data_IF_212245707346
#
_entry.id   IF_212245707346
#
_cell.length_a   1.000
_cell.length_b   1.000
_cell.length_c   1.000
_cell.angle_alpha   90.00
_cell.angle_beta   90.00
_cell.angle_gamma   90.00
#
_symmetry.space_group_name_H-M   'P 1'
#
loop_
_entity.id
_entity.type
_entity.pdbx_description
1 polymer ?
#
# COMPACT_ATOMS: atom_id res chain seq x y z
N UNK A 1 13.40 13.13 22.14
CA UNK A 1 13.71 11.52 21.54
C UNK A 1 14.96 11.64 20.37
N UNK A 2 15.78 10.92 21.03
CA UNK A 2 17.89 11.52 19.95
C UNK A 2 17.31 11.18 18.29
N UNK A 3 17.26 12.23 17.55
CA UNK A 3 16.73 12.01 16.02
C UNK A 3 17.02 10.96 15.25
N UNK A 4 18.66 10.43 15.92
CA UNK A 4 19.14 9.35 15.39
C UNK A 4 18.05 7.46 15.57
N UNK A 5 17.59 7.67 17.02
CA UNK A 5 16.58 6.42 17.08
C UNK A 5 15.20 6.18 16.54
N UNK A 6 14.73 7.73 16.35
CA UNK A 6 13.40 7.61 15.79
C UNK A 6 13.45 7.61 14.64
N UNK A 7 14.36 7.88 13.41
CA UNK A 7 14.74 7.35 12.06
C UNK A 7 15.48 6.37 11.66
N UNK A 8 16.03 5.57 12.39
CA UNK A 8 16.57 4.22 12.44
C UNK A 8 15.93 2.76 12.94
N UNK A 9 14.35 3.44 13.48
CA UNK A 9 13.80 2.46 14.03
C UNK A 9 12.32 2.58 14.01
N UNK A 10 11.71 3.65 14.43
CA UNK A 10 10.25 3.81 13.64
C UNK A 10 10.10 4.49 12.55
N UNK A 11 10.59 5.13 12.13
CA UNK A 11 10.58 5.68 10.68
C UNK A 11 10.41 4.28 9.73
N UNK A 12 11.10 3.80 9.64
CA UNK A 12 11.18 2.55 8.18
C UNK A 12 9.37 1.91 8.57
N UNK A 13 8.90 1.49 9.84
CA UNK A 13 7.96 0.80 10.18
C UNK A 13 6.85 1.66 10.18
N UNK A 14 6.99 3.20 10.37
CA UNK A 14 5.83 4.04 10.05
C UNK A 14 5.39 4.13 8.60
N UNK A 15 6.57 4.24 7.74
CA UNK A 15 6.46 4.77 6.52
C UNK A 15 5.85 3.09 5.85
N UNK A 16 5.84 1.93 6.33
CA UNK A 16 5.40 0.92 5.62
C UNK A 16 4.16 1.06 5.80
N UNK A 17 3.74 0.77 7.28
CA UNK A 17 2.59 0.92 7.84
C UNK A 17 1.70 1.95 7.04
N UNK A 18 2.11 3.31 6.69
CA UNK A 18 1.35 4.21 5.54
C UNK A 18 1.03 3.18 4.19
N UNK A 19 1.77 2.57 3.82
CA UNK A 19 1.49 1.79 2.34
C UNK A 19 0.48 0.88 2.14
N UNK A 20 0.81 -0.09 3.69
CA UNK A 20 -0.32 -1.24 3.81
C UNK A 20 -1.65 -0.69 4.18
N UNK A 21 -2.33 -0.35 4.59
CA UNK A 21 -3.10 0.36 5.14
C UNK A 21 -3.87 1.42 3.92
N UNK A 22 -4.75 1.12 3.12
CA UNK A 22 -5.14 1.95 1.57
C UNK A 22 -6.56 2.20 2.12
N UNK A 23 -7.17 2.59 0.43
CA UNK A 23 -8.56 2.92 0.58
C UNK A 23 -9.69 1.94 1.40
N UNK A 24 -9.33 0.63 1.26
CA UNK A 24 -10.45 -0.25 1.53
C UNK A 24 -10.36 -0.60 3.20
N UNK A 25 -9.50 0.15 4.04
CA UNK A 25 -9.53 0.33 5.63
C UNK A 25 -10.18 1.34 5.38
N UNK A 26 -9.96 2.98 4.49
CA UNK A 26 -11.13 3.98 5.48
C UNK A 26 -12.21 3.83 5.19
N UNK A 27 -13.12 2.40 4.05
CA UNK A 27 -14.20 1.95 3.96
C UNK A 27 -15.10 1.04 5.00
N UNK A 28 -13.93 0.71 5.69
CA UNK A 28 -13.86 -0.59 6.66
C UNK A 28 -14.17 -1.70 5.98
N UNK A 29 -14.40 -1.91 4.88
CA UNK A 29 -14.69 -3.11 4.16
C UNK A 29 -13.67 -4.46 3.96
N UNK A 30 -12.46 -3.78 3.64
CA UNK A 30 -11.10 -5.10 4.06
C UNK A 30 -11.45 -5.67 5.51
N UNK A 31 -11.30 -4.68 6.13
CA UNK A 31 -11.75 -5.24 8.17
C UNK A 31 -12.61 -5.74 8.16
N UNK A 32 -13.73 -5.82 7.40
CA UNK A 32 -14.90 -6.45 7.69
C UNK A 32 -14.76 -8.38 6.93
N UNK A 33 -13.91 -7.85 5.75
CA UNK A 33 -13.70 -9.32 5.46
C UNK A 33 -12.87 -10.33 5.55
N UNK A 34 -11.45 -9.45 6.11
CA UNK A 34 -10.00 -10.50 6.31
C UNK A 34 -9.89 -10.67 8.15
N UNK A 35 -10.90 -9.85 8.79
CA UNK A 35 -10.58 -9.14 9.98
C UNK A 35 -12.01 -9.93 11.37
N UNK A 36 -12.87 -9.28 10.71
CA UNK A 36 -13.98 -9.72 11.30
C UNK A 36 -15.11 -10.54 11.08
N UNK A 37 -14.83 -11.29 9.69
CA UNK A 37 -15.72 -12.16 9.30
C UNK A 37 -16.35 -13.59 10.56
N UNK A 38 -14.49 -13.99 10.79
CA UNK A 38 -14.59 -15.06 11.53
C UNK A 38 -14.85 -14.99 13.60
N UNK A 39 -15.41 -13.36 13.86
CA UNK A 39 -15.74 -13.41 15.15
C UNK A 39 -14.16 -12.41 15.59
N UNK A 40 -14.62 -12.24 17.45
CA UNK A 40 -13.30 -11.72 17.77
C UNK A 40 -12.03 -12.26 17.88
N UNK A 41 -12.18 -13.83 18.28
CA UNK A 41 -10.82 -14.57 18.22
C UNK A 41 -10.22 -14.57 16.94
N UNK A 42 -10.90 -14.79 16.10
CA UNK A 42 -10.60 -15.10 14.72
C UNK A 42 -9.74 -13.66 14.43
N UNK A 43 -11.04 -12.65 14.29
CA UNK A 43 -10.15 -11.37 14.05
C UNK A 43 -8.53 -11.22 14.94
N UNK A 44 -8.35 -11.55 15.92
CA UNK A 44 -6.84 -11.11 16.91
C UNK A 44 -6.48 -12.05 15.87
N UNK A 45 -6.51 -13.76 15.65
CA UNK A 45 -5.45 -14.30 15.22
C UNK A 45 -4.93 -13.67 14.03
N UNK A 46 -5.95 -13.23 13.28
CA UNK A 46 -5.51 -12.40 11.67
C UNK A 46 -4.54 -11.37 11.85
N UNK A 47 -5.00 -10.79 12.93
CA UNK A 47 -4.25 -9.58 13.30
C UNK A 47 -2.80 -9.87 13.29
N UNK A 48 -2.65 -10.78 13.94
CA UNK A 48 -1.21 -11.24 14.62
C UNK A 48 -0.96 -11.69 13.69
N UNK A 49 -1.26 -12.45 12.60
CA UNK A 49 -0.71 -13.23 11.16
C UNK A 49 -0.52 -12.29 10.49
N UNK A 50 -1.19 -11.40 10.06
CA UNK A 50 -0.95 -9.93 9.33
C UNK A 50 0.52 -9.53 9.84
N UNK A 51 0.42 -8.98 11.04
CA UNK A 51 1.66 -8.61 11.87
C UNK A 51 3.03 -9.08 11.32
N UNK A 52 3.09 -10.39 11.74
CA UNK A 52 3.90 -11.57 11.34
C UNK A 52 4.93 -11.29 9.85
N UNK A 53 3.76 -11.83 9.31
CA UNK A 53 3.79 -11.79 7.95
C UNK A 53 4.07 -10.13 7.44
N UNK A 54 3.92 -9.37 7.05
CA UNK A 54 3.81 -7.70 7.03
C UNK A 54 5.44 -7.58 8.00
N UNK A 55 5.95 -8.17 8.89
CA UNK A 55 7.14 -7.56 9.40
C UNK A 55 7.97 -8.18 9.22
N UNK A 56 8.00 -9.99 9.15
CA UNK A 56 9.10 -10.46 8.37
C UNK A 56 9.18 -10.19 6.85
N UNK A 57 8.09 -9.66 6.19
CA UNK A 57 8.88 -9.53 4.47
C UNK A 57 9.44 -7.35 4.65
N UNK A 58 9.05 -6.81 5.27
CA UNK A 58 9.96 -5.77 5.72
C UNK A 58 11.22 -6.22 6.29
N UNK A 59 11.54 -6.55 7.25
CA UNK A 59 12.83 -6.67 7.75
C UNK A 59 13.54 -7.67 6.90
N UNK A 60 13.04 -8.85 5.86
CA UNK A 60 14.11 -9.49 4.84
C UNK A 60 13.86 -8.23 3.70
N UNK A 61 13.05 -7.69 2.56
CA UNK A 61 12.90 -6.50 1.91
C UNK A 61 14.40 -5.21 2.50
N UNK A 62 14.36 -4.85 3.60
CA UNK A 62 15.30 -3.99 4.22
C UNK A 62 16.64 -4.81 4.41
N UNK A 63 17.04 -5.84 5.00
CA UNK A 63 17.99 -6.46 4.84
C UNK A 63 18.87 -6.86 3.50
N UNK A 64 17.65 -7.20 2.54
CA UNK A 64 18.42 -7.01 1.31
C UNK A 64 18.72 -5.85 0.35
N UNK A 65 17.70 -4.84 0.67
CA UNK A 65 18.28 -3.65 0.25
C UNK A 65 19.79 -3.35 0.80
N UNK A 66 19.99 -3.29 2.06
CA UNK A 66 21.40 -3.68 2.87
C UNK A 66 22.35 -4.05 2.13
N UNK A 67 22.29 -5.53 1.94
CA UNK A 67 22.94 -6.22 1.19
C UNK A 67 23.48 -6.14 0.05
N UNK A 68 22.65 -5.96 -1.40
CA UNK A 68 22.66 -5.34 -2.20
C UNK A 68 23.33 -3.55 -2.31
N UNK A 69 23.12 -3.38 -1.62
CA UNK A 69 23.17 -1.53 -1.48
C UNK A 69 22.40 -1.23 -2.77
N UNK A 70 21.30 -1.77 -2.78
CA UNK A 70 20.32 -1.30 -3.90
C UNK A 70 19.22 -0.73 -3.28
N UNK A 71 19.28 0.57 -3.39
CA UNK A 71 18.21 1.76 -2.43
C UNK A 71 17.39 2.27 -3.08
N UNK A 72 17.73 1.88 -4.62
CA UNK A 72 16.69 2.97 -5.33
C UNK A 72 15.74 1.87 -5.88
N UNK A 73 14.08 1.42 -6.18
CA UNK A 73 13.44 0.64 -6.84
C UNK A 73 13.89 -0.33 -8.10
N UNK A 74 14.18 0.48 -8.85
CA UNK A 74 15.09 -0.18 -10.33
C UNK A 74 16.36 -1.29 -10.10
N UNK A 75 17.01 -0.54 -9.20
CA UNK A 75 18.01 -1.30 -8.99
C UNK A 75 17.95 -2.52 -7.87
N UNK A 76 17.19 -2.39 -6.85
CA UNK A 76 16.03 -3.57 -6.34
C UNK A 76 15.54 -4.68 -6.48
N UNK A 77 14.56 -3.90 -7.45
CA UNK A 77 13.63 -5.15 -8.50
C UNK A 77 14.88 -5.74 -9.47
N UNK A 78 15.74 -5.09 -10.06
CA UNK A 78 16.31 -5.57 -11.23
C UNK A 78 17.36 -6.81 -10.19
N UNK A 79 17.65 -6.42 -9.21
CA UNK A 79 18.94 -7.43 -8.19
C UNK A 79 17.75 -8.73 -7.98
N UNK A 80 16.52 -8.65 -7.22
CA UNK A 80 15.43 -9.49 -6.93
C UNK A 80 14.98 -10.20 -8.00
N UNK A 81 14.46 -10.05 -9.28
CA UNK A 81 13.33 -10.71 -10.54
C UNK A 81 14.72 -10.56 -11.16
N UNK A 82 15.63 -10.36 -11.14
CA UNK A 82 16.73 -10.62 -12.36
C UNK A 82 15.86 -10.15 -14.19
N UNK A 83 16.13 -10.74 -14.56
CA UNK A 83 15.72 -10.52 -16.25
C UNK A 83 13.88 -10.20 -16.06
N UNK A 84 13.00 -11.13 -15.27
CA UNK A 84 11.47 -10.68 -15.39
C UNK A 84 11.39 -9.51 -14.16
N UNK A 85 11.88 -8.68 -14.38
CA UNK A 85 11.87 -7.13 -13.94
C UNK A 85 11.00 -6.45 -15.00
N UNK A 86 11.07 -6.40 -16.33
CA UNK A 86 10.58 -6.08 -17.15
C UNK A 86 9.39 -6.29 -17.45
N UNK A 87 8.96 -7.27 -16.90
CA UNK A 87 7.52 -7.89 -16.96
C UNK A 87 6.86 -7.19 -15.71
N UNK A 88 7.40 -7.30 -14.29
CA UNK A 88 7.21 -6.94 -13.52
C UNK A 88 6.70 -5.34 -13.47
N UNK A 89 7.52 -4.70 -14.22
CA UNK A 89 7.22 -3.42 -14.10
C UNK A 89 6.31 -2.62 -15.01
N UNK A 90 5.83 -3.69 -16.41
CA UNK A 90 4.64 -3.78 -17.29
C UNK A 90 3.21 -3.98 -16.32
N UNK A 91 2.97 -4.93 -15.92
CA UNK A 91 2.14 -5.51 -14.94
C UNK A 91 2.04 -4.17 -13.97
N UNK A 92 3.08 -3.63 -13.10
CA UNK A 92 3.42 -2.64 -11.66
C UNK A 92 2.45 -1.32 -12.82
N UNK A 93 3.08 -0.73 -14.01
CA UNK A 93 2.21 0.07 -14.44
C UNK A 93 0.45 0.45 -14.92
N UNK A 94 0.67 -0.90 -15.31
CA UNK A 94 -0.94 -1.82 -15.60
C UNK A 94 -1.95 -1.43 -14.38
N UNK A 95 -1.35 -1.77 -13.06
CA UNK A 95 -1.74 -2.21 -12.02
C UNK A 95 -2.11 -1.02 -11.87
N UNK A 96 -0.92 0.34 -11.79
CA UNK A 96 -0.97 2.19 -11.14
C UNK A 96 -2.14 2.38 -12.32
N UNK A 97 -2.17 2.59 -13.38
CA UNK A 97 -3.42 2.89 -14.19
C UNK A 97 -4.86 2.50 -13.62
N UNK A 98 -4.81 1.63 -13.51
CA UNK A 98 -6.30 0.72 -12.55
C UNK A 98 -6.34 1.39 -11.49
N UNK A 99 -5.84 1.35 -10.77
CA UNK A 99 -5.93 1.70 -9.35
C UNK A 99 -6.22 3.62 -9.31
N UNK A 100 -5.41 4.19 -10.37
CA UNK A 100 -5.62 5.63 -10.74
C UNK A 100 -7.35 5.59 -11.00
N UNK A 101 -7.45 5.14 -12.12
CA UNK A 101 -8.75 5.23 -12.50
C UNK A 101 -10.21 4.74 -11.80
N UNK A 102 -9.91 3.68 -10.85
CA UNK A 102 -10.62 3.08 -10.07
C UNK A 102 -11.04 4.62 -8.60
N UNK A 103 -9.50 5.85 -8.46
CA UNK A 103 -9.83 6.36 -7.33
C UNK A 103 -10.23 7.56 -8.56
N UNK A 104 -10.37 7.94 -9.44
CA UNK A 104 -10.70 9.16 -10.12
C UNK A 104 -12.41 8.53 -10.26
N UNK A 105 -12.52 7.52 -10.51
CA UNK A 105 -14.34 7.52 -10.89
C UNK A 105 -14.98 7.38 -9.40
N UNK A 106 -14.10 7.21 -8.30
CA UNK A 106 -14.61 6.98 -6.85
C UNK A 106 -14.81 8.30 -6.91
N UNK A 107 -14.28 9.04 -6.80
CA UNK A 107 -14.16 10.70 -6.81
C UNK A 107 -15.12 11.54 -7.33
N UNK A 108 -15.46 11.38 -8.62
CA UNK A 108 -16.66 11.53 -9.16
C UNK A 108 -18.21 11.17 -9.00
N UNK A 109 -17.61 9.80 -8.18
CA UNK A 109 -18.92 9.32 -8.16
C UNK A 109 -19.43 10.30 -6.95
N UNK A 110 -18.70 10.25 -5.88
CA UNK A 110 -18.90 10.86 -4.46
C UNK A 110 -19.50 12.30 -4.35
N UNK A 111 -18.43 13.13 -5.67
CA UNK A 111 -18.83 14.48 -5.94
C UNK A 111 -20.36 14.83 -6.16
N UNK A 112 -20.50 13.74 -7.30
CA UNK A 112 -21.97 14.03 -7.96
C UNK A 112 -22.85 13.46 -6.96
N UNK A 113 -23.17 12.42 -6.31
CA UNK A 113 -23.93 12.36 -4.91
C UNK A 113 -24.35 13.20 -3.77
N UNK A 114 -22.76 13.36 -3.12
CA UNK A 114 -23.05 14.31 -2.21
C UNK A 114 -23.57 15.81 -2.60
N UNK A 115 -22.68 15.98 -3.58
CA UNK A 115 -22.80 17.93 -3.61
C UNK A 115 -23.67 18.02 -4.72
N UNK A 116 -24.16 17.22 -5.87
CA UNK A 116 -25.10 17.43 -6.79
C UNK A 116 -24.01 18.17 -8.29
N UNK A 117 -23.00 17.93 -7.91
CA UNK A 117 -22.13 18.84 -9.13
C UNK A 117 -21.72 17.55 -10.25
N UNK A 118 -20.99 18.50 -11.27
CA UNK A 118 -20.76 17.40 -12.18
C UNK A 118 -19.70 16.30 -11.73
N UNK A 119 -19.59 15.18 -12.25
CA UNK A 119 -18.78 14.03 -12.29
C UNK A 119 -17.46 14.63 -12.61
N UNK A 120 -16.89 15.37 -13.48
CA UNK A 120 -15.84 15.54 -13.80
C UNK A 120 -15.25 16.31 -13.08
N UNK A 121 -16.13 17.40 -12.40
CA UNK A 121 -15.17 17.93 -11.09
C UNK A 121 -14.42 17.48 -10.45
N UNK A 122 -15.09 15.66 -9.90
CA UNK A 122 -14.47 14.90 -9.19
C UNK A 122 -13.00 14.08 -9.58
N UNK A 123 -13.49 14.13 -10.78
CA UNK A 123 -12.48 13.44 -11.64
C UNK A 123 -11.14 14.34 -11.44
N UNK A 124 -11.38 15.60 -12.53
CA UNK A 124 -10.20 16.90 -12.59
C UNK A 124 -9.73 16.97 -11.36
N UNK A 125 -10.36 17.03 -10.03
CA UNK A 125 -9.71 17.47 -8.57
C UNK A 125 -8.53 15.87 -8.05
N UNK A 126 -8.86 15.11 -8.73
CA UNK A 126 -7.59 13.97 -8.47
C UNK A 126 -7.23 13.94 -9.22
N UNK A 127 -7.33 14.26 -10.71
CA UNK A 127 -6.18 13.87 -11.30
C UNK A 127 -5.29 14.91 -11.86
N UNK A 128 -5.38 16.15 -11.47
CA UNK A 128 -4.76 17.49 -11.03
C UNK A 128 -3.80 17.56 -10.40
#
# INVERSE_FOLDING_TARGET
MNKSIFRRYLLPGLVCQSIVIGGGYGTGRELVEFFLSQGPLGGLLAIGVTTAVFSIVSMVTFELARVWRAFDYRHFFQKLLGPGWRLFEGCYLGLLLIVLAVVAAAAGEIVQKTFGAGYWIGVSIVML
#
